data_IF_996648202222
#
_entry.id   IF_996648202222
#
_cell.length_a   1.000
_cell.length_b   1.000
_cell.length_c   1.000
_cell.angle_alpha   90.00
_cell.angle_beta   90.00
_cell.angle_gamma   90.00
#
_symmetry.space_group_name_H-M   'P 1'
#
loop_
_entity.id
_entity.type
_entity.pdbx_description
1 polymer ?
#
# COMPACT_ATOMS: atom_id res chain seq x y z
N UNK A 1 -0.35 -5.41 -5.86
CA UNK A 1 -0.90 -4.28 -5.49
C UNK A 1 -1.19 -3.15 -6.46
N UNK A 2 -0.16 -3.03 -6.90
CA UNK A 2 -0.42 -1.88 -8.37
C UNK A 2 -1.05 -2.36 -9.40
N UNK A 3 -1.62 -3.58 -9.53
CA UNK A 3 -2.69 -3.41 -10.47
C UNK A 3 -4.17 -3.13 -10.01
N UNK A 4 -3.91 -2.77 -8.29
CA UNK A 4 -5.57 -2.31 -7.63
C UNK A 4 -5.45 -1.02 -8.13
N UNK A 5 -4.20 -0.24 -7.77
CA UNK A 5 -4.17 1.11 -7.96
C UNK A 5 -4.58 1.58 -9.58
N UNK A 6 -4.21 0.49 -10.23
CA UNK A 6 -4.36 0.96 -11.59
C UNK A 6 -5.64 0.93 -12.21
N UNK A 7 -5.93 -0.37 -11.71
CA UNK A 7 -7.83 -0.64 -12.13
C UNK A 7 -8.51 0.17 -11.90
N UNK A 8 -8.42 0.94 -10.38
CA UNK A 8 -9.06 1.52 -9.80
C UNK A 8 -9.29 3.15 -9.87
N UNK A 9 -7.97 3.86 -10.48
CA UNK A 9 -7.49 4.82 -10.78
C UNK A 9 -8.19 5.30 -12.24
N UNK A 10 -9.07 6.99 -11.53
CA UNK A 10 -10.09 7.45 -12.48
C UNK A 10 -11.58 7.10 -13.28
N UNK A 11 -11.32 5.53 -12.34
CA UNK A 11 -12.98 5.24 -12.78
C UNK A 11 -13.95 5.46 -11.96
N UNK A 12 -13.88 6.27 -11.00
CA UNK A 12 -15.16 6.40 -9.94
C UNK A 12 -15.58 5.18 -9.58
N UNK A 13 -16.80 5.38 -8.94
CA UNK A 13 -17.49 4.16 -8.21
C UNK A 13 -17.32 2.79 -9.10
N UNK A 14 -17.30 1.95 -8.73
CA UNK A 14 -16.64 0.29 -9.21
C UNK A 14 -17.73 -0.50 -8.76
N UNK A 15 -18.34 -1.27 -8.85
CA UNK A 15 -18.60 -2.75 -8.14
C UNK A 15 -17.33 -3.51 -8.10
N UNK A 16 -17.13 -4.56 -6.91
CA UNK A 16 -16.28 -5.11 -6.37
C UNK A 16 -15.77 -5.98 -7.65
N UNK A 17 -16.92 -6.75 -7.93
CA UNK A 17 -16.58 -8.44 -8.99
C UNK A 17 -16.18 -7.31 -10.67
N UNK A 18 -16.71 -5.90 -10.43
CA UNK A 18 -15.77 -5.50 -11.69
C UNK A 18 -14.16 -5.00 -11.61
N UNK A 19 -14.18 -4.66 -10.53
CA UNK A 19 -12.53 -4.36 -10.22
C UNK A 19 -11.88 -5.72 -10.22
N UNK A 20 -12.19 -6.13 -9.59
CA UNK A 20 -11.77 -8.21 -9.47
C UNK A 20 -11.69 -8.30 -11.09
N UNK A 21 -12.76 -8.21 -11.85
CA UNK A 21 -11.90 -8.65 -13.39
C UNK A 21 -11.05 -7.74 -13.84
N UNK A 22 -11.20 -6.55 -13.71
CA UNK A 22 -9.72 -5.19 -14.12
C UNK A 22 -9.05 -5.58 -13.86
N UNK A 23 -8.65 -5.57 -12.51
CA UNK A 23 -7.51 -6.44 -11.85
C UNK A 23 -6.77 -7.80 -12.17
N UNK A 24 -7.81 -8.64 -12.62
CA UNK A 24 -7.34 -9.82 -13.43
C UNK A 24 -6.78 -10.00 -14.84
N UNK A 25 -7.34 -8.98 -15.21
CA UNK A 25 -6.93 -8.29 -16.91
C UNK A 25 -5.56 -7.90 -17.02
N UNK A 26 -5.30 -6.84 -15.84
CA UNK A 26 -4.38 -6.05 -16.23
C UNK A 26 -3.25 -7.17 -15.60
N UNK A 27 -3.59 -8.49 -14.63
CA UNK A 27 -2.21 -9.12 -14.51
C UNK A 27 -2.11 -9.93 -15.66
N UNK A 28 -3.13 -10.23 -16.77
CA UNK A 28 -2.68 -10.80 -17.65
C UNK A 28 -3.48 -12.47 -17.86
N UNK A 29 -4.09 -12.17 -17.14
CA UNK A 29 -5.28 -13.52 -17.06
C UNK A 29 -6.30 -13.64 -18.01
N UNK A 30 -6.98 -14.36 -19.37
CA UNK A 30 -7.64 -14.12 -20.01
C UNK A 30 -8.85 -14.21 -19.52
N UNK A 31 -9.14 -15.23 -18.07
CA UNK A 31 -10.96 -15.06 -17.20
C UNK A 31 -10.36 -14.92 -16.26
N UNK A 32 -11.30 -14.50 -15.56
CA UNK A 32 -11.33 -14.88 -13.61
C UNK A 32 -12.20 -16.32 -13.51
N UNK A 33 -11.14 -16.86 -13.24
CA UNK A 33 -12.08 -18.30 -12.88
C UNK A 33 -12.13 -17.92 -11.49
N UNK A 34 -12.65 -19.46 -10.80
CA UNK A 34 -12.67 -19.48 -9.19
C UNK A 34 -11.65 -19.29 -8.30
N UNK A 35 -10.55 -20.14 -8.41
CA UNK A 35 -9.01 -19.94 -7.97
C UNK A 35 -8.76 -18.61 -7.39
N UNK A 36 -8.49 -17.49 -8.88
CA UNK A 36 -8.39 -16.55 -8.92
C UNK A 36 -8.90 -15.56 -8.48
N UNK A 37 -10.71 -15.39 -8.61
CA UNK A 37 -11.24 -14.73 -7.69
C UNK A 37 -11.05 -14.73 -6.29
N UNK A 38 -10.82 -15.79 -5.90
CA UNK A 38 -10.61 -16.34 -4.51
C UNK A 38 -9.36 -15.25 -3.78
N UNK A 39 -8.76 -15.65 -4.70
CA UNK A 39 -7.07 -15.10 -3.78
C UNK A 39 -7.11 -14.30 -4.30
N UNK A 40 -7.49 -13.05 -5.37
CA UNK A 40 -7.93 -11.55 -5.40
C UNK A 40 -9.09 -11.05 -4.72
N UNK A 41 -9.94 -11.55 -3.92
CA UNK A 41 -10.62 -11.19 -3.02
C UNK A 41 -9.74 -11.02 -1.42
N UNK A 42 -8.84 -11.97 -1.31
CA UNK A 42 -7.93 -11.36 -0.40
C UNK A 42 -7.31 -10.79 -0.49
N UNK A 43 -6.87 -10.45 -2.02
CA UNK A 43 -5.86 -8.66 -2.32
C UNK A 43 -6.85 -7.76 -1.74
N UNK A 44 -8.33 -7.66 -2.61
CA UNK A 44 -9.08 -6.57 -2.34
C UNK A 44 -9.07 -6.56 -0.88
N UNK A 45 -9.48 -7.36 0.34
CA UNK A 45 -9.28 -6.87 1.65
C UNK A 45 -8.23 -6.31 2.10
N UNK A 46 -7.47 -7.01 1.70
CA UNK A 46 -5.35 -5.96 1.67
C UNK A 46 -5.51 -4.78 1.02
N UNK A 47 -6.20 -4.20 -0.15
CA UNK A 47 -6.03 -3.25 -0.39
C UNK A 47 -7.22 -2.34 0.12
N UNK A 48 -8.08 -2.75 0.68
CA UNK A 48 -9.15 -1.55 1.14
C UNK A 48 -8.76 -1.41 2.67
N UNK A 49 -7.87 -2.27 3.38
CA UNK A 49 -6.84 -1.76 5.00
C UNK A 49 -6.23 -1.12 4.29
N UNK A 50 -5.44 -1.06 3.41
CA UNK A 50 -3.89 0.10 3.24
C UNK A 50 -4.65 0.93 2.52
N UNK A 51 -5.61 1.34 2.36
CA UNK A 51 -6.45 2.93 1.38
C UNK A 51 -6.09 2.72 0.08
N UNK A 52 -5.69 1.64 -0.59
CA UNK A 52 -5.40 1.72 -1.93
C UNK A 52 -7.04 1.68 -2.72
N UNK A 53 -8.30 0.96 -2.00
CA UNK A 53 -9.31 1.09 -2.51
C UNK A 53 -10.26 1.79 -1.23
N UNK A 54 -11.15 2.40 -1.36
CA UNK A 54 -11.90 2.64 -0.33
C UNK A 54 -13.24 1.78 -0.73
N UNK A 55 -13.61 1.92 0.40
CA UNK A 55 -15.22 1.34 0.61
C UNK A 55 -16.78 2.35 0.47
N UNK A 56 -17.59 2.53 -0.70
CA UNK A 56 -18.76 3.03 -0.79
C UNK A 56 -19.77 2.32 -0.50
N UNK A 57 -20.42 2.21 1.13
CA UNK A 57 -21.06 1.07 1.33
C UNK A 57 -20.84 -0.53 0.79
N UNK A 58 -21.66 -1.44 0.51
CA UNK A 58 -21.66 -2.83 0.92
C UNK A 58 -20.83 -3.04 -0.13
N UNK A 59 -21.43 -2.93 -1.84
CA UNK A 59 -21.00 -3.96 -3.18
C UNK A 59 -20.24 -2.49 -3.50
N UNK A 60 -19.84 -1.14 -3.36
CA UNK A 60 -19.24 -0.05 -4.35
C UNK A 60 -17.76 -0.31 -3.57
N UNK A 61 -16.86 0.26 -4.78
CA UNK A 61 -15.58 0.25 -4.12
C UNK A 61 -15.37 1.46 -4.76
N UNK A 62 -14.22 2.32 -4.70
CA UNK A 62 -13.30 3.39 -5.63
C UNK A 62 -12.09 3.62 -5.17
N UNK A 63 -11.13 4.28 -6.15
CA UNK A 63 -9.58 4.60 -5.56
C UNK A 63 -9.71 5.19 -4.16
N UNK A 64 -8.92 4.98 -3.69
CA UNK A 64 -8.46 5.48 -2.31
C UNK A 64 -7.77 6.71 -2.27
N UNK A 65 -6.23 6.08 -1.91
CA UNK A 65 -5.21 7.16 -1.63
C UNK A 65 -4.92 7.22 -3.31
N UNK A 66 -4.58 8.49 -3.95
CA UNK A 66 -4.06 8.81 -5.15
C UNK A 66 -2.25 8.40 -5.55
N UNK A 67 -1.85 9.42 -4.17
CA UNK A 67 -0.49 9.65 -4.15
C UNK A 67 0.01 9.33 -2.22
N UNK A 68 1.36 8.91 -2.58
CA UNK A 68 1.98 8.77 -0.94
C UNK A 68 1.71 10.00 -0.43
N UNK A 69 1.65 11.36 -0.44
CA UNK A 69 1.53 12.31 0.53
C UNK A 69 -0.45 12.47 1.06
N UNK A 70 -1.13 11.87 0.21
CA UNK A 70 -2.41 11.70 0.44
C UNK A 70 -2.69 10.88 1.89
N UNK A 71 -1.87 9.98 2.32
CA UNK A 71 -1.82 9.08 3.15
C UNK A 71 -1.28 10.44 4.71
N UNK A 72 -1.83 9.55 5.85
CA UNK A 72 -2.11 10.55 7.07
C UNK A 72 -0.19 9.85 7.70
N UNK A 73 0.17 11.01 7.97
CA UNK A 73 1.45 10.10 8.47
C UNK A 73 1.51 9.23 9.74
N UNK A 74 0.67 9.24 10.87
CA UNK A 74 -0.04 8.28 11.29
C UNK A 74 -0.56 6.58 11.09
N UNK A 75 -1.24 6.96 9.55
CA UNK A 75 -1.34 5.63 8.86
C UNK A 75 -0.29 5.07 8.06
N UNK A 76 0.91 5.94 7.98
CA UNK A 76 2.06 5.38 7.05
C UNK A 76 2.91 5.01 8.03
N UNK A 77 2.79 5.28 9.70
CA UNK A 77 3.89 4.68 10.75
C UNK A 77 3.47 3.47 10.90
N UNK A 78 1.82 3.04 10.87
CA UNK A 78 1.33 1.96 11.14
C UNK A 78 1.62 1.09 10.42
N UNK A 79 2.17 1.31 8.93
CA UNK A 79 2.70 0.25 8.18
C UNK A 79 4.35 0.22 8.22
N UNK A 80 4.97 0.47 8.58
CA UNK A 80 6.21 0.03 8.80
C UNK A 80 6.37 -1.14 9.83
N UNK A 81 4.97 -1.86 10.41
CA UNK A 81 4.98 -2.75 10.84
C UNK A 81 4.55 -4.05 10.24
N UNK A 82 3.65 -3.75 8.83
CA UNK A 82 3.88 -4.71 7.63
C UNK A 82 5.13 -4.64 7.00
N UNK A 83 6.05 -4.02 6.58
CA UNK A 83 7.34 -3.81 5.74
C UNK A 83 8.60 -3.62 6.53
N UNK A 84 8.71 -3.81 8.03
CA UNK A 84 9.81 -4.22 8.69
C UNK A 84 9.74 -5.09 9.85
N UNK A 85 10.34 -6.34 9.83
CA UNK A 85 10.32 -7.59 10.83
C UNK A 85 11.30 -7.13 12.02
N UNK A 86 10.39 -7.03 13.36
CA UNK A 86 11.05 -7.07 14.75
C UNK A 86 12.61 -7.80 14.48
N UNK A 87 13.42 -6.92 14.93
CA UNK A 87 14.71 -7.73 15.21
C UNK A 87 15.64 -8.07 13.91
N UNK A 88 15.23 -7.09 12.78
CA UNK A 88 15.91 -6.76 11.86
C UNK A 88 16.18 -5.18 12.04
N UNK A 89 17.37 -4.97 10.97
CA UNK A 89 18.24 -3.58 10.65
C UNK A 89 17.79 -2.87 9.03
N UNK A 90 17.05 -2.31 8.51
CA UNK A 90 17.02 -1.82 7.26
C UNK A 90 17.63 -0.50 7.04
N UNK A 91 18.42 -0.26 5.66
CA UNK A 91 18.73 0.51 5.39
C UNK A 91 17.57 1.85 4.73
N UNK A 92 17.43 2.97 5.17
CA UNK A 92 16.38 3.95 5.06
C UNK A 92 15.96 3.69 3.85
N UNK A 93 16.36 4.13 2.63
CA UNK A 93 16.43 3.71 1.23
C UNK A 93 15.02 2.50 0.69
N UNK A 94 16.20 1.46 1.70
CA UNK A 94 15.32 -0.15 1.55
C UNK A 94 13.82 0.34 2.36
N UNK A 95 13.61 0.99 2.77
CA UNK A 95 12.28 0.68 3.93
C UNK A 95 11.06 1.67 2.87
N UNK A 96 11.96 3.15 2.05
CA UNK A 96 11.19 3.88 1.71
C UNK A 96 10.95 2.65 0.06
N UNK A 97 11.79 2.28 -0.71
CA UNK A 97 11.02 1.33 -1.54
C UNK A 97 10.37 0.13 -0.84
N UNK A 98 10.09 -0.61 0.00
CA UNK A 98 9.67 -1.56 0.58
C UNK A 98 8.19 -1.06 0.74
N UNK A 99 7.74 0.14 1.76
CA UNK A 99 6.71 0.83 2.09
C UNK A 99 5.89 1.64 0.30
N UNK A 100 6.47 1.71 -0.66
CA UNK A 100 6.02 2.08 -1.87
C UNK A 100 5.32 0.91 -2.56
N UNK A 101 6.34 -0.18 -2.57
CA UNK A 101 5.60 -1.79 -3.42
C UNK A 101 4.32 -2.00 -2.30
N UNK A 102 4.64 -2.08 -0.90
CA UNK A 102 3.90 -2.82 -0.07
C UNK A 102 2.39 -1.76 -0.58
N UNK A 103 2.55 -0.76 -0.51
CA UNK A 103 1.43 0.61 -1.16
C UNK A 103 0.79 0.05 -2.55
N UNK A 104 1.69 -0.54 -3.11
CA UNK A 104 1.66 -0.54 -4.83
C UNK A 104 1.52 0.32 -5.70
N UNK A 105 2.92 1.85 -5.52
CA UNK A 105 3.35 2.17 -6.31
C UNK A 105 4.15 1.83 -7.04
N UNK A 106 4.10 1.63 -8.59
CA UNK A 106 5.08 0.83 -8.89
C UNK A 106 6.26 2.10 -8.74
N UNK A 107 6.41 2.85 -8.50
CA UNK A 107 7.69 3.77 -9.08
C UNK A 107 7.85 4.53 -7.56
N UNK A 108 9.33 4.85 -7.14
CA UNK A 108 8.97 6.03 -5.84
C UNK A 108 9.68 7.30 -6.50
N UNK A 109 8.56 8.33 -6.47
CA UNK A 109 8.67 9.30 -6.65
C UNK A 109 9.42 10.46 -5.92
N UNK A 110 10.35 11.05 -5.56
CA UNK A 110 10.83 12.45 -4.91
C UNK A 110 9.38 12.83 -3.85
N UNK A 111 8.26 13.24 -4.32
CA UNK A 111 6.57 13.20 -3.85
C UNK A 111 6.70 12.15 -2.97
N UNK A 112 7.08 10.67 -3.23
CA UNK A 112 6.48 9.65 -2.57
C UNK A 112 7.63 9.41 -0.85
N UNK A 113 9.22 9.88 -1.79
CA UNK A 113 9.73 9.70 -1.00
C UNK A 113 10.45 10.69 0.39
N UNK A 114 9.44 11.78 -0.29
CA UNK A 114 9.56 12.97 0.87
C UNK A 114 8.49 12.44 2.27
N UNK A 115 7.50 12.13 1.82
CA UNK A 115 6.35 11.77 2.15
C UNK A 115 6.53 10.70 3.57
N UNK A 116 7.37 9.12 2.71
CA UNK A 116 7.95 8.85 3.65
C UNK A 116 8.82 9.26 4.58
N UNK A 117 10.38 9.84 4.09
CA UNK A 117 11.09 10.23 5.25
C UNK A 117 10.26 10.79 6.54
N UNK A 118 9.22 11.80 5.70
CA UNK A 118 8.46 12.61 6.87
C UNK A 118 7.74 11.13 7.80
N UNK A 119 7.28 10.28 7.68
CA UNK A 119 6.73 8.95 8.13
C UNK A 119 7.97 8.25 9.16
N UNK A 120 8.47 8.34 8.55
CA UNK A 120 9.84 7.96 9.24
C UNK A 120 10.32 8.18 10.13
N UNK A 121 10.45 9.96 10.23
CA UNK A 121 10.96 11.24 11.49
C UNK A 121 9.81 11.10 12.24
N UNK A 122 8.79 10.91 11.83
CA UNK A 122 7.92 10.75 12.71
C UNK A 122 7.55 9.17 13.75
N UNK A 123 8.11 8.50 13.46
CA UNK A 123 8.01 6.93 13.66
C UNK A 123 9.03 6.57 14.98
N UNK A 124 10.34 7.44 14.38
CA UNK A 124 11.68 7.86 15.29
C UNK A 124 10.84 8.51 16.97
N UNK A 125 9.85 9.82 16.49
CA UNK A 125 9.18 10.52 17.40
C UNK A 125 8.77 10.28 18.51
N UNK A 126 7.97 8.97 18.22
CA UNK A 126 6.85 8.06 18.42
C UNK A 126 7.74 6.94 19.06
N UNK A 127 8.74 6.68 19.02
CA UNK A 127 9.43 5.26 19.33
C UNK A 127 9.21 4.11 18.44
N UNK A 128 8.45 4.18 17.59
CA UNK A 128 7.93 2.73 16.58
C UNK A 128 9.14 2.58 16.12
N UNK A 129 10.06 3.34 15.83
CA UNK A 129 11.21 2.84 14.86
C UNK A 129 12.81 3.77 15.74
N UNK A 130 13.67 2.72 16.10
CA UNK A 130 14.82 3.34 16.47
C UNK A 130 16.09 3.29 15.08
N UNK A 131 16.83 4.07 14.99
CA UNK A 131 17.46 4.44 13.77
C UNK A 131 19.27 4.97 15.01
N UNK A 132 20.02 4.63 13.52
CA UNK A 132 21.87 5.00 14.03
C UNK A 132 22.56 5.24 12.46
N UNK A 133 22.74 6.41 12.70
CA UNK A 133 22.99 7.16 11.23
C UNK A 133 21.99 6.88 10.27
N UNK A 134 22.16 6.14 8.63
CA UNK A 134 20.46 5.60 8.28
C UNK A 134 20.38 4.18 8.19
N UNK A 135 20.74 3.63 9.43
CA UNK A 135 20.14 2.20 9.40
C UNK A 135 18.68 2.20 10.48
N UNK A 136 17.56 1.68 10.30
CA UNK A 136 16.58 1.80 10.74
C UNK A 136 16.13 0.37 11.51
N UNK A 137 15.43 0.46 12.60
CA UNK A 137 14.76 -0.84 13.63
C UNK A 137 13.82 -0.35 13.30
N UNK A 138 12.62 -1.36 13.80
CA UNK A 138 11.41 -1.46 14.68
C UNK A 138 11.87 -1.91 15.96
N UNK A 139 11.42 -0.99 17.18
CA UNK A 139 11.03 -1.29 18.62
C UNK A 139 10.05 -1.85 18.95
N UNK A 140 8.63 -1.37 18.25
CA UNK A 140 7.35 -2.37 18.48
C UNK A 140 7.42 -3.42 17.65
#
# INVERSE_FOLDING_TARGET
MAAFRQAARGRGLLERDELLKLVSQLLGYQRLGSKIEEALRGHLRAALRRRIIEADGASLVRAGTGTMADYGLDELREMFRSVMRKGSNYEREDVIHALARYLGFSRVTDASRDAVKSAINSAIRHGVLGYEGSVLWRKQ
#
